data_IF_753107854251
#
_entry.id   IF_753107854251
#
_cell.length_a   1.000
_cell.length_b   1.000
_cell.length_c   1.000
_cell.angle_alpha   90.00
_cell.angle_beta   90.00
_cell.angle_gamma   90.00
#
_symmetry.space_group_name_H-M   'P 1'
#
loop_
_entity.id
_entity.type
_entity.pdbx_description
1 polymer ?
#
# COMPACT_ATOMS: atom_id res chain seq x y z
N UNK A 1 -3.94 -25.42 12.86
CA UNK A 1 -2.53 -26.56 12.71
C UNK A 1 -1.38 -25.31 12.28
N UNK A 2 -1.66 -24.44 11.58
CA UNK A 2 -0.79 -23.70 10.78
C UNK A 2 0.25 -22.87 11.91
N UNK A 3 -0.80 -22.37 12.97
CA UNK A 3 -0.27 -20.96 13.91
C UNK A 3 0.79 -21.42 14.61
N UNK A 4 0.82 -23.31 15.09
CA UNK A 4 1.81 -23.90 15.94
C UNK A 4 3.44 -23.76 15.46
N UNK A 5 2.98 -24.29 14.28
CA UNK A 5 4.56 -24.73 13.29
C UNK A 5 5.20 -23.47 12.94
N UNK A 6 4.05 -22.11 12.36
CA UNK A 6 4.95 -20.54 11.98
C UNK A 6 5.80 -20.28 13.70
N UNK A 7 5.40 -20.69 14.51
CA UNK A 7 5.39 -19.95 16.17
C UNK A 7 7.04 -20.98 16.11
N UNK A 8 7.01 -22.33 16.20
CA UNK A 8 8.25 -22.90 16.45
C UNK A 8 9.24 -22.69 15.40
N UNK A 9 9.29 -22.35 14.35
CA UNK A 9 9.97 -21.74 13.77
C UNK A 9 10.27 -20.46 14.10
N UNK A 10 9.77 -19.90 14.17
CA UNK A 10 10.19 -18.45 14.87
C UNK A 10 10.89 -18.55 16.35
N UNK A 11 11.10 -19.51 17.10
CA UNK A 11 11.54 -19.70 18.23
C UNK A 11 13.22 -19.92 17.76
N UNK A 12 13.35 -20.68 16.68
CA UNK A 12 14.54 -21.32 16.29
C UNK A 12 15.08 -20.40 15.32
N UNK A 13 14.70 -19.60 15.03
CA UNK A 13 15.42 -18.35 13.72
C UNK A 13 16.47 -17.32 14.57
N UNK A 14 17.14 -17.18 13.66
CA UNK A 14 18.46 -16.21 14.10
C UNK A 14 17.94 -14.84 14.12
N UNK A 15 16.51 -14.87 13.12
CA UNK A 15 16.02 -13.47 12.88
C UNK A 15 14.89 -13.00 13.93
N UNK A 16 14.95 -13.85 15.17
CA UNK A 16 13.61 -13.12 16.35
C UNK A 16 13.19 -11.69 16.43
N UNK A 17 14.26 -10.88 16.54
CA UNK A 17 13.83 -9.40 16.07
C UNK A 17 13.00 -8.70 14.82
N UNK A 18 13.75 -9.37 13.95
CA UNK A 18 12.74 -8.70 12.63
C UNK A 18 11.35 -9.76 12.77
N UNK A 19 11.14 -10.75 12.87
CA UNK A 19 10.33 -11.82 12.76
C UNK A 19 9.00 -11.26 14.00
N UNK A 20 9.61 -10.60 15.39
CA UNK A 20 8.87 -9.99 15.57
C UNK A 20 8.02 -8.68 15.64
N UNK A 21 9.19 -7.83 14.85
CA UNK A 21 8.53 -6.29 14.25
C UNK A 21 7.15 -6.51 13.06
N UNK A 22 7.75 -7.56 12.04
CA UNK A 22 6.82 -7.88 10.91
C UNK A 22 5.68 -8.39 11.55
N UNK A 23 5.38 -9.68 12.59
CA UNK A 23 4.43 -9.55 13.46
C UNK A 23 3.29 -8.72 13.72
N UNK A 24 4.44 -7.27 14.18
CA UNK A 24 3.55 -6.62 14.83
C UNK A 24 2.58 -6.35 13.51
N UNK A 25 3.22 -5.78 12.49
CA UNK A 25 2.69 -5.11 11.37
C UNK A 25 1.92 -6.08 10.47
N UNK A 26 2.09 -7.59 10.36
CA UNK A 26 1.50 -7.99 9.39
C UNK A 26 0.39 -8.66 10.45
N UNK A 27 0.18 -9.02 12.02
CA UNK A 27 -0.50 -10.02 12.78
C UNK A 27 -0.08 -11.32 12.53
N UNK A 28 0.73 -12.17 12.01
CA UNK A 28 0.88 -13.31 11.75
C UNK A 28 2.21 -13.58 12.13
N UNK A 29 2.47 -14.38 11.44
CA UNK A 29 4.32 -14.78 12.10
C UNK A 29 4.27 -15.04 9.93
N UNK A 30 5.57 -14.69 9.46
CA UNK A 30 6.05 -15.10 8.35
C UNK A 30 6.95 -16.50 8.08
N UNK A 31 6.56 -17.04 6.99
CA UNK A 31 7.10 -18.71 7.09
C UNK A 31 8.72 -18.64 6.07
N UNK A 32 8.37 -17.04 5.12
CA UNK A 32 9.85 -17.07 4.20
C UNK A 32 10.15 -15.68 4.44
N UNK A 33 11.43 -15.63 5.46
CA UNK A 33 11.77 -14.13 5.55
C UNK A 33 12.70 -13.54 5.02
N UNK A 34 12.36 -13.92 3.42
CA UNK A 34 13.84 -13.47 2.68
C UNK A 34 13.08 -12.77 2.26
N UNK A 35 11.84 -12.91 1.76
CA UNK A 35 11.00 -12.33 0.47
C UNK A 35 10.63 -11.30 1.26
N UNK A 36 10.37 -10.88 3.04
CA UNK A 36 9.94 -9.59 3.42
C UNK A 36 11.17 -8.57 3.38
N UNK A 37 12.16 -9.10 3.72
CA UNK A 37 13.72 -8.61 4.09
C UNK A 37 14.05 -7.85 2.08
N UNK A 38 13.88 -8.62 1.33
CA UNK A 38 13.81 -8.20 -0.02
C UNK A 38 12.92 -6.70 -0.47
N UNK A 39 11.68 -6.88 0.39
CA UNK A 39 10.50 -6.57 0.29
C UNK A 39 11.07 -4.81 0.65
N UNK A 40 11.71 -4.79 1.91
CA UNK A 40 11.78 -3.78 2.51
C UNK A 40 13.72 -3.21 1.83
N UNK A 41 14.13 -3.58 0.81
CA UNK A 41 15.29 -3.00 0.32
C UNK A 41 15.31 -2.12 -0.68
N UNK A 42 15.19 -1.13 -0.75
CA UNK A 42 15.02 -0.11 -1.64
C UNK A 42 16.62 -0.06 -2.54
N UNK A 43 16.25 0.08 -3.68
CA UNK A 43 17.00 0.06 -4.86
C UNK A 43 18.35 1.07 -4.71
N UNK A 44 18.11 1.73 -3.77
CA UNK A 44 19.51 2.97 -3.43
C UNK A 44 20.97 2.21 -2.55
N UNK A 45 20.39 1.01 -2.01
CA UNK A 45 21.59 -0.02 -1.47
C UNK A 45 22.02 -0.77 -2.52
N UNK A 46 21.90 -0.78 -3.67
CA UNK A 46 22.42 -1.56 -5.10
C UNK A 46 23.74 -0.92 -5.34
N UNK A 47 23.87 0.45 -5.41
CA UNK A 47 24.74 1.37 -5.92
C UNK A 47 26.21 1.14 -4.80
N UNK A 48 26.15 0.37 -4.08
CA UNK A 48 27.37 -0.08 -3.80
C UNK A 48 28.08 -1.88 -3.68
N UNK A 49 26.85 -2.50 -4.34
CA UNK A 49 27.18 -3.53 -4.63
C UNK A 49 27.58 -4.46 -6.08
N UNK A 50 28.50 -4.39 -5.70
CA UNK A 50 29.49 -4.89 -7.43
C UNK A 50 28.55 -6.50 -7.56
N UNK A 51 28.28 -7.14 -8.54
CA UNK A 51 27.99 -8.50 -8.51
C UNK A 51 26.57 -8.95 -9.93
N UNK A 52 26.00 -9.53 -9.95
CA UNK A 52 24.70 -9.85 -10.65
C UNK A 52 23.32 -10.17 -10.25
N UNK A 53 23.71 -10.21 -9.10
CA UNK A 53 22.47 -10.18 -8.01
C UNK A 53 21.98 -9.00 -7.10
N UNK A 54 21.73 -7.66 -7.81
CA UNK A 54 21.03 -7.12 -7.67
C UNK A 54 19.48 -7.54 -7.22
N UNK A 55 19.59 -7.41 -5.85
CA UNK A 55 17.96 -7.97 -5.05
C UNK A 55 17.72 -5.94 -4.83
N UNK A 56 16.58 -6.09 -4.95
CA UNK A 56 15.80 -4.82 -4.79
C UNK A 56 13.86 -4.90 -4.92
N UNK A 57 13.55 -4.32 -4.25
CA UNK A 57 12.30 -4.18 -4.02
C UNK A 57 11.21 -4.06 -5.42
N UNK A 58 11.68 -3.85 -6.44
CA UNK A 58 10.80 -3.15 -7.89
C UNK A 58 10.15 -4.66 -7.93
N UNK A 59 10.65 -5.43 -7.96
CA UNK A 59 10.02 -6.34 -8.45
C UNK A 59 8.54 -6.85 -7.54
N UNK A 60 8.34 -7.06 -6.57
CA UNK A 60 7.83 -7.26 -5.63
C UNK A 60 6.30 -5.72 -5.30
N UNK A 61 7.30 -5.16 -5.43
CA UNK A 61 6.73 -3.41 -5.82
C UNK A 61 5.40 -3.86 -6.88
N UNK A 62 5.65 -3.73 -8.14
CA UNK A 62 5.05 -4.26 -9.35
C UNK A 62 4.34 -5.52 -8.80
N UNK A 63 4.15 -6.69 -8.34
CA UNK A 63 3.36 -7.39 -7.91
C UNK A 63 2.20 -7.08 -7.06
N UNK A 64 2.39 -6.51 -5.61
CA UNK A 64 2.22 -5.31 -4.50
C UNK A 64 1.12 -5.05 -4.96
N UNK A 65 1.56 -4.12 -5.49
CA UNK A 65 0.18 -2.48 -6.79
C UNK A 65 -0.71 -3.71 -7.08
N UNK A 66 -0.63 -4.86 -7.89
CA UNK A 66 -1.68 -5.36 -8.35
C UNK A 66 -2.55 -6.14 -8.04
N UNK A 67 -2.00 -6.99 -6.63
CA UNK A 67 -2.61 -7.77 -5.54
C UNK A 67 -3.42 -6.35 -4.44
N UNK A 68 -2.99 -5.67 -4.59
CA UNK A 68 -3.73 -4.34 -3.86
C UNK A 68 -5.13 -3.91 -4.21
N UNK A 69 -4.98 -3.72 -5.64
CA UNK A 69 -6.01 -3.37 -6.53
C UNK A 69 -6.99 -4.24 -6.08
N UNK A 70 -6.77 -5.43 -6.59
CA UNK A 70 -7.58 -6.71 -6.45
C UNK A 70 -8.45 -6.65 -4.95
N UNK A 71 -7.60 -6.71 -3.79
CA UNK A 71 -7.76 -6.95 -2.60
C UNK A 71 -8.77 -5.95 -2.44
N UNK A 72 -8.78 -4.40 -2.71
CA UNK A 72 -9.52 -3.53 -1.71
C UNK A 72 -10.74 -3.45 -3.02
N UNK A 73 -10.28 -3.86 -4.17
CA UNK A 73 -11.66 -4.14 -5.17
C UNK A 73 -12.54 -5.39 -4.79
N UNK A 74 -12.24 -6.25 -3.92
CA UNK A 74 -13.06 -7.61 -3.57
C UNK A 74 -13.58 -7.00 -2.29
N UNK A 75 -12.89 -6.54 -1.02
CA UNK A 75 -13.41 -5.69 0.05
C UNK A 75 -14.04 -4.88 -0.62
N UNK A 76 -14.57 -3.66 -1.05
CA UNK A 76 -15.46 -2.73 -1.90
C UNK A 76 -16.21 -3.15 -2.47
N UNK A 77 -15.93 -3.94 -2.88
CA UNK A 77 -17.32 -5.18 -3.92
C UNK A 77 -18.56 -5.74 -2.84
N UNK A 78 -17.87 -6.29 -1.53
CA UNK A 78 -18.63 -6.88 -0.66
C UNK A 78 -19.28 -5.87 0.49
N UNK A 79 -18.33 -4.60 0.81
CA UNK A 79 -18.86 -3.71 1.77
C UNK A 79 -20.12 -2.70 1.21
N UNK A 80 -19.91 -2.38 -0.51
CA UNK A 80 -20.85 -1.58 -0.96
C UNK A 80 -21.79 -2.25 -2.16
N UNK A 81 -22.60 -3.11 -1.41
CA UNK A 81 -22.88 -3.86 -2.42
C UNK A 81 -24.01 -3.53 -3.40
N UNK A 82 -24.72 -2.14 -2.83
CA UNK A 82 -25.88 -1.63 -4.03
C UNK A 82 -25.12 -0.35 -4.37
N UNK A 83 -24.12 -0.19 -4.88
CA UNK A 83 -23.08 0.91 -5.47
C UNK A 83 -22.73 0.76 -6.54
N UNK A 84 -22.52 1.71 -7.81
CA UNK A 84 -22.08 1.36 -8.96
C UNK A 84 -20.75 1.45 -9.14
N UNK A 85 -20.05 0.66 -10.45
CA UNK A 85 -19.11 0.79 -10.55
C UNK A 85 -18.11 2.00 -10.34
N UNK A 86 -18.81 2.81 -10.61
CA UNK A 86 -17.93 4.52 -10.27
C UNK A 86 -17.56 4.70 -9.45
N UNK A 87 -18.51 4.45 -8.22
CA UNK A 87 -18.26 4.96 -7.05
C UNK A 87 -17.06 3.86 -6.24
N UNK A 88 -16.96 2.22 -6.74
CA UNK A 88 -16.52 1.75 -6.36
C UNK A 88 -15.05 2.34 -6.83
N UNK A 89 -14.76 2.08 -7.84
CA UNK A 89 -13.56 2.86 -8.60
C UNK A 89 -13.02 3.98 -8.14
N UNK A 90 -14.07 5.01 -7.59
CA UNK A 90 -13.29 5.74 -7.19
C UNK A 90 -12.99 6.16 -5.83
N UNK A 91 -13.49 5.33 -4.77
CA UNK A 91 -13.00 4.95 -3.16
C UNK A 91 -11.83 4.27 -3.23
N UNK A 92 -11.61 2.89 -4.26
CA UNK A 92 -10.67 2.09 -4.63
C UNK A 92 -9.44 2.93 -4.59
N UNK A 93 -9.84 4.27 -5.97
CA UNK A 93 -8.23 5.09 -5.90
C UNK A 93 -7.62 5.86 -4.99
N UNK A 94 -9.19 6.39 -3.89
CA UNK A 94 -8.33 7.17 -3.02
C UNK A 94 -7.45 6.39 -1.86
N UNK A 95 -7.42 5.17 -1.51
CA UNK A 95 -7.25 4.06 -0.51
C UNK A 95 -5.99 3.92 -1.32
N UNK A 96 -5.92 3.36 -2.53
CA UNK A 96 -4.31 3.17 -3.29
C UNK A 96 -3.29 4.38 -3.80
N UNK A 97 -3.85 5.29 -3.51
CA UNK A 97 -3.52 6.23 -4.09
C UNK A 97 -1.71 6.69 -3.21
N UNK A 98 -0.44 7.01 -4.01
CA UNK A 98 0.08 7.01 -3.09
C UNK A 98 0.31 7.69 -1.56
N UNK A 99 0.04 8.93 -1.56
CA UNK A 99 -0.02 9.77 -0.11
C UNK A 99 -0.81 8.83 0.91
N UNK A 100 -1.58 7.75 0.01
CA UNK A 100 -2.41 6.88 1.52
C UNK A 100 -1.36 5.54 1.53
N UNK A 101 -0.82 5.28 0.88
CA UNK A 101 -0.29 4.15 0.74
C UNK A 101 1.18 4.40 1.78
N UNK A 102 1.77 5.67 1.64
CA UNK A 102 2.81 6.42 2.40
C UNK A 102 2.21 6.72 3.71
N UNK A 103 1.55 7.24 4.26
CA UNK A 103 0.48 7.07 5.53
C UNK A 103 0.29 5.79 6.03
N UNK A 104 -0.21 4.87 5.16
CA UNK A 104 -0.51 3.43 5.84
C UNK A 104 1.14 2.54 6.43
N UNK A 105 2.07 2.85 5.15
CA UNK A 105 3.36 2.60 5.70
C UNK A 105 4.39 3.16 6.99
N UNK A 106 3.51 4.36 7.45
CA UNK A 106 4.29 5.52 8.47
C UNK A 106 3.27 4.82 9.81
N UNK A 107 1.84 4.84 9.89
CA UNK A 107 1.04 4.63 10.99
C UNK A 107 1.40 2.51 11.21
N UNK A 108 1.46 1.80 10.28
CA UNK A 108 1.75 0.56 10.59
C UNK A 108 3.33 0.42 10.99
N UNK A 109 3.97 1.40 11.42
CA UNK A 109 5.59 1.23 10.64
C UNK A 109 6.60 0.32 10.40
N UNK A 110 6.18 0.00 9.15
CA UNK A 110 6.64 -0.41 8.66
C UNK A 110 7.89 0.70 7.79
N UNK A 111 8.17 2.11 8.09
CA UNK A 111 8.96 2.88 7.73
C UNK A 111 10.27 2.66 8.51
N UNK A 112 10.29 1.71 9.90
CA UNK A 112 11.31 1.45 10.74
C UNK A 112 12.03 0.42 10.26
N UNK A 113 11.32 -0.74 9.28
CA UNK A 113 11.55 -1.68 8.74
C UNK A 113 12.55 -1.29 7.29
N UNK A 114 12.15 -0.28 6.89
CA UNK A 114 12.75 0.36 5.43
C UNK A 114 14.24 0.08 5.56
N UNK A 115 15.11 -0.29 4.56
CA UNK A 115 16.68 0.05 4.32
C UNK A 115 16.98 1.17 2.70
N UNK A 116 17.48 1.80 3.34
CA UNK A 116 17.47 2.75 2.25
C UNK A 116 18.50 3.91 2.74
N UNK A 117 19.25 4.02 1.81
CA UNK A 117 20.35 5.28 1.93
C UNK A 117 19.65 6.82 2.18
N UNK A 118 18.28 6.97 1.69
CA UNK A 118 17.59 8.26 1.65
C UNK A 118 16.54 8.11 2.42
N UNK A 119 16.16 7.60 3.14
CA UNK A 119 14.83 7.60 4.38
C UNK A 119 14.84 8.48 4.98
N UNK A 120 15.14 9.92 5.11
CA UNK A 120 15.42 10.61 5.88
C UNK A 120 15.30 12.37 5.83
N UNK A 121 14.65 11.98 4.00
CA UNK A 121 15.82 13.61 3.76
C UNK A 121 14.24 14.20 2.60
N UNK A 122 13.31 13.68 2.76
CA UNK A 122 11.83 14.81 1.96
C UNK A 122 10.94 14.23 2.35
N UNK A 123 9.83 14.82 2.52
CA UNK A 123 8.25 15.06 2.82
C UNK A 123 7.62 14.53 1.42
N UNK A 124 7.87 14.09 0.45
CA UNK A 124 8.09 13.33 -0.65
C UNK A 124 8.34 12.29 -1.66
N UNK A 125 8.38 11.58 -0.50
CA UNK A 125 9.70 10.14 -1.16
C UNK A 125 8.26 9.19 -0.94
N UNK A 126 8.74 8.58 -2.50
CA UNK A 126 7.89 7.28 -2.78
C UNK A 126 8.30 5.90 -1.90
N UNK A 127 9.65 6.25 -1.25
CA UNK A 127 9.91 4.97 -0.78
C UNK A 127 9.40 3.89 0.41
N UNK A 128 8.46 4.85 0.96
CA UNK A 128 7.18 3.86 1.77
C UNK A 128 6.35 3.24 1.19
N UNK A 129 5.53 4.12 0.34
CA UNK A 129 4.51 3.62 -0.53
C UNK A 129 4.91 1.96 -1.52
N UNK A 130 6.14 2.73 -1.82
CA UNK A 130 6.55 1.33 -2.52
C UNK A 130 7.06 0.45 -1.67
N UNK A 131 7.72 0.38 -1.04
CA UNK A 131 8.02 -0.71 0.34
C UNK A 131 6.22 -1.25 0.52
N UNK A 132 5.60 -0.23 1.12
CA UNK A 132 4.14 -1.10 1.45
C UNK A 132 3.97 -2.05 0.33
N UNK A 133 3.83 -1.65 -1.08
CA UNK A 133 3.19 -2.33 -1.84
C UNK A 133 4.26 -3.99 -2.02
N UNK A 134 5.63 -3.43 -2.25
CA UNK A 134 6.57 -4.49 -2.16
C UNK A 134 6.02 -5.54 -0.78
N UNK A 135 5.49 -4.86 0.22
CA UNK A 135 5.03 -5.70 1.55
C UNK A 135 3.78 -6.67 1.46
N UNK A 136 2.67 -6.46 0.67
CA UNK A 136 2.02 -6.77 0.13
C UNK A 136 2.36 -8.16 -0.92
N UNK A 137 3.46 -8.02 -2.02
CA UNK A 137 3.73 -9.04 -2.82
C UNK A 137 4.29 -9.58 -2.49
N UNK A 138 5.21 -9.37 -1.25
CA UNK A 138 5.31 -10.53 -0.20
C UNK A 138 4.73 -11.31 0.67
N UNK A 139 3.54 -10.91 1.13
CA UNK A 139 2.79 -11.33 2.02
C UNK A 139 1.92 -12.36 0.76
N UNK A 140 1.56 -12.28 0.12
CA UNK A 140 1.70 -12.59 -1.56
C UNK A 140 1.89 -14.35 -1.97
N UNK A 141 3.31 -14.27 -2.08
CA UNK A 141 4.31 -15.05 -2.19
C UNK A 141 4.74 -16.24 -1.35
N UNK A 142 4.34 -15.42 0.23
CA UNK A 142 4.41 -16.53 1.52
C UNK A 142 2.96 -17.07 1.52
N UNK A 143 2.01 -16.28 1.66
CA UNK A 143 1.08 -17.09 1.93
C UNK A 143 -0.39 -16.79 1.41
N UNK A 144 -0.20 -16.36 -0.09
CA UNK A 144 -1.13 -16.22 -1.06
C UNK A 144 -2.24 -15.42 -0.50
N UNK A 145 -3.48 -14.80 -1.92
CA UNK A 145 -4.14 -13.99 -1.58
C UNK A 145 -4.99 -13.72 -0.42
N UNK A 146 -5.83 -15.23 0.34
CA UNK A 146 -6.40 -15.16 1.30
C UNK A 146 -6.17 -14.06 2.28
N UNK A 147 -4.46 -13.96 2.35
CA UNK A 147 -3.67 -13.59 3.54
C UNK A 147 -3.70 -12.29 3.87
N UNK A 148 -3.60 -11.91 2.15
CA UNK A 148 -3.65 -10.09 1.83
C UNK A 148 -4.84 -9.61 2.15
N UNK A 149 -6.17 -10.28 1.88
CA UNK A 149 -6.84 -10.02 1.98
C UNK A 149 -7.66 -9.90 3.51
N UNK A 150 -7.20 -10.85 4.70
CA UNK A 150 -6.82 -10.99 5.84
C UNK A 150 -6.51 -9.61 6.30
N UNK A 151 -4.84 -9.49 5.83
CA UNK A 151 -3.87 -8.18 6.17
C UNK A 151 -4.83 -6.70 5.94
N UNK A 152 -5.66 -6.75 4.99
CA UNK A 152 -6.32 -5.57 4.88
C UNK A 152 -7.32 -5.45 5.65
N UNK A 153 -8.19 -6.00 5.80
CA UNK A 153 -9.59 -6.67 6.33
C UNK A 153 -9.41 -6.35 8.22
N UNK A 154 -8.42 -6.76 9.03
CA UNK A 154 -8.11 -7.39 10.13
C UNK A 154 -7.18 -5.91 10.51
N UNK A 155 -6.08 -5.49 9.68
CA UNK A 155 -4.65 -5.02 10.20
C UNK A 155 -5.31 -3.23 9.70
N UNK A 156 -5.75 -3.54 8.72
CA UNK A 156 -5.67 -1.66 8.26
C UNK A 156 -7.23 -1.47 8.21
N UNK A 157 -7.96 -2.19 7.70
CA UNK A 157 -9.79 -1.34 7.91
C UNK A 157 -10.17 -1.36 8.92
N UNK A 158 -10.81 -0.07 9.09
CA UNK A 158 -11.28 0.31 10.94
C UNK A 158 -10.31 0.94 11.77
N UNK A 159 -9.02 0.28 11.48
CA UNK A 159 -7.82 1.17 12.29
C UNK A 159 -6.95 2.64 11.62
N UNK A 160 -7.01 2.23 10.40
CA UNK A 160 -6.07 2.96 9.39
C UNK A 160 -6.84 3.42 8.25
N UNK A 161 -7.91 2.52 8.05
CA UNK A 161 -8.62 3.15 6.82
C UNK A 161 -10.34 3.11 7.21
N UNK A 162 -10.67 4.33 7.50
CA UNK A 162 -11.92 4.61 7.78
C UNK A 162 -12.72 4.56 5.91
N UNK A 163 -13.82 3.57 6.19
CA UNK A 163 -13.92 3.23 4.56
C UNK A 163 -15.68 4.04 4.03
N UNK A 164 -16.08 4.17 5.54
CA UNK A 164 -17.45 5.48 5.34
C UNK A 164 -16.33 6.52 5.08
N UNK A 165 -15.72 6.94 5.82
CA UNK A 165 -15.01 8.21 5.53
C UNK A 165 -14.62 8.90 3.97
N UNK A 166 -13.75 7.47 3.55
CA UNK A 166 -13.41 7.53 2.86
C UNK A 166 -13.83 7.52 1.73
N UNK A 167 -15.43 6.78 1.40
CA UNK A 167 -16.62 6.79 0.36
C UNK A 167 -17.44 8.48 0.57
N UNK A 168 -17.43 8.99 1.58
CA UNK A 168 -18.08 10.37 1.56
C UNK A 168 -17.05 11.79 1.25
N UNK A 169 -15.78 11.40 1.54
CA UNK A 169 -14.91 12.35 0.99
C UNK A 169 -15.37 12.70 -0.56
N UNK A 170 -15.49 13.88 -1.08
CA UNK A 170 -16.11 13.90 -2.28
C UNK A 170 -15.12 14.94 -2.92
N UNK A 171 -13.69 14.25 -3.70
CA UNK A 171 -12.45 15.70 -3.86
C UNK A 171 -12.69 15.10 -5.30
N UNK A 172 -13.59 14.99 -5.75
CA UNK A 172 -14.01 14.54 -7.47
C UNK A 172 -14.69 15.88 -7.97
N UNK A 173 -14.89 16.99 -7.37
CA UNK A 173 -15.18 18.36 -7.92
C UNK A 173 -15.64 18.52 -9.22
N UNK A 174 -14.45 18.12 -9.84
CA UNK A 174 -13.98 18.80 -11.38
C UNK A 174 -14.83 17.64 -11.82
N UNK A 175 -14.76 16.33 -12.04
CA UNK A 175 -15.46 15.58 -12.75
C UNK A 175 -16.95 15.67 -12.80
N UNK A 176 -17.51 15.23 -11.64
CA UNK A 176 -18.73 15.90 -11.41
C UNK A 176 -19.56 16.91 -11.50
N UNK A 177 -18.78 18.20 -11.82
CA UNK A 177 -18.79 19.64 -12.67
C UNK A 177 -18.91 19.21 -14.35
N UNK A 178 -18.18 18.28 -14.73
CA UNK A 178 -18.01 17.89 -15.99
C UNK A 178 -18.97 16.87 -16.36
N UNK A 179 -19.48 15.89 -15.49
CA UNK A 179 -20.83 15.00 -15.98
C UNK A 179 -22.12 15.64 -15.98
N UNK A 180 -22.13 16.52 -15.28
CA UNK A 180 -23.17 18.00 -14.86
C UNK A 180 -23.06 18.47 -16.15
N UNK A 181 -22.01 18.55 -16.48
CA UNK A 181 -21.98 19.73 -17.76
C UNK A 181 -22.78 19.16 -19.27
N UNK A 182 -22.12 17.50 -19.33
CA UNK A 182 -22.65 16.76 -20.29
C UNK A 182 -24.10 16.44 -19.81
N UNK A 183 -24.83 16.19 -19.25
CA UNK A 183 -26.00 15.59 -18.97
C UNK A 183 -26.93 16.79 -19.37
N UNK A 184 -26.31 18.30 -18.57
CA UNK A 184 -27.26 19.50 -19.19
C UNK A 184 -26.78 20.03 -20.76
N UNK A 185 -25.71 19.67 -21.39
CA UNK A 185 -25.66 19.84 -22.82
C UNK A 185 -24.54 21.02 -22.72
N UNK A 186 -24.32 21.69 -21.35
CA UNK A 186 -23.37 22.59 -21.37
C UNK A 186 -21.83 22.43 -21.56
N UNK A 187 -21.36 23.00 -21.86
CA UNK A 187 -19.50 23.40 -22.36
C UNK A 187 -19.00 23.75 -21.24
N UNK A 188 -18.20 23.06 -20.75
CA UNK A 188 -17.60 23.68 -19.36
C UNK A 188 -16.22 23.95 -20.21
N UNK A 189 -15.75 24.81 -19.98
CA UNK A 189 -14.23 25.24 -20.08
C UNK A 189 -13.29 25.65 -18.76
N UNK A 190 -12.08 24.64 -18.56
CA UNK A 190 -11.35 25.20 -17.62
C UNK A 190 -10.37 26.43 -17.91
N UNK A 191 -10.17 27.63 -17.49
CA UNK A 191 -9.07 28.57 -17.86
C UNK A 191 -8.68 28.76 -16.34
N UNK A 192 -6.65 28.80 -16.75
CA UNK A 192 -6.05 29.17 -15.32
C UNK A 192 -6.03 30.85 -15.45
N UNK A 193 -6.69 31.08 -14.56
CA UNK A 193 -6.71 32.84 -14.05
C UNK A 193 -5.69 32.90 -12.65
N UNK A 194 -4.65 32.13 -12.40
CA UNK A 194 -3.44 32.50 -11.83
C UNK A 194 -2.82 31.23 -11.49
N UNK A 195 -1.09 31.49 -10.71
CA UNK A 195 -0.41 30.68 -10.41
C UNK A 195 0.36 31.10 -9.61
N UNK A 196 -0.21 30.41 -7.77
CA UNK A 196 0.65 31.01 -6.66
C UNK A 196 1.74 29.86 -6.16
N UNK A 197 2.97 30.46 -6.92
CA UNK A 197 4.24 30.04 -6.22
C UNK A 197 4.41 29.94 -5.14
N UNK A 198 4.12 28.64 -4.33
CA UNK A 198 4.49 29.11 -2.80
C UNK A 198 5.93 28.45 -3.22
N UNK A 199 6.92 29.22 -2.75
CA UNK A 199 8.03 28.53 -2.51
C UNK A 199 8.59 28.13 -0.87
N UNK A 200 8.16 26.62 -1.19
CA UNK A 200 8.31 25.68 -0.14
C UNK A 200 10.33 25.12 0.03
#
# INVERSE_FOLDING_TARGET
MHRLADYIHYLFSSDKEFRRKLRRILGFYPREVSVYREALMHRSLNYHRQGNQKKDNERLEYLGDAIIEAVVSDILYHQFPGKKEGFLTSVRSKIVQRSSLNRLAKETGLVDLIQSTHINHTHNSFIPGNAFEALVGAIYLDRGYAWCYRFFEHRLIGKHIDLKKVAKEDDNFKSRLIEWSQKMQYKVVFELVGENIVDT
#
